data_IF_823200253658
#
_entry.id   IF_823200253658
#
_cell.length_a   1.000
_cell.length_b   1.000
_cell.length_c   1.000
_cell.angle_alpha   90.00
_cell.angle_beta   90.00
_cell.angle_gamma   90.00
#
_symmetry.space_group_name_H-M   'P 1'
#
loop_
_entity.id
_entity.type
_entity.pdbx_description
1 polymer ?
#
# COMPACT_ATOMS: atom_id res chain seq x y z
N UNK A 1 -14.73 -8.25 -4.34
CA UNK A 1 -14.32 -7.12 -3.51
C UNK A 1 -14.37 -6.18 -4.60
N UNK A 2 -12.80 -6.58 -5.23
CA UNK A 2 -12.30 -5.36 -6.59
C UNK A 2 -13.12 -4.78 -7.31
N UNK A 3 -14.16 -5.56 -7.75
CA UNK A 3 -15.65 -5.05 -8.93
C UNK A 3 -16.57 -4.35 -7.68
N UNK A 4 -16.76 -4.58 -6.88
CA UNK A 4 -17.91 -3.81 -5.51
C UNK A 4 -17.11 -2.15 -5.29
N UNK A 5 -15.68 -2.02 -4.77
CA UNK A 5 -15.07 -1.13 -4.99
C UNK A 5 -14.92 -0.11 -6.10
N UNK A 6 -14.51 -0.97 -7.08
CA UNK A 6 -14.79 -0.27 -8.37
C UNK A 6 -16.16 0.87 -8.75
N UNK A 7 -17.24 -0.48 -8.47
CA UNK A 7 -18.86 0.49 -8.60
C UNK A 7 -18.87 1.65 -7.73
N UNK A 8 -18.60 1.50 -5.89
CA UNK A 8 -17.60 2.74 -5.25
C UNK A 8 -17.16 4.01 -5.77
N UNK A 9 -15.76 3.61 -6.27
CA UNK A 9 -14.98 4.49 -6.83
C UNK A 9 -15.97 5.08 -8.07
N UNK A 10 -16.67 4.80 -9.38
CA UNK A 10 -17.28 5.10 -10.35
C UNK A 10 -18.22 6.29 -9.78
N UNK A 11 -19.15 5.98 -8.77
CA UNK A 11 -19.96 6.60 -8.28
C UNK A 11 -19.79 8.00 -7.44
N UNK A 12 -18.36 8.00 -6.49
CA UNK A 12 -18.27 8.73 -5.27
C UNK A 12 -17.21 9.75 -5.77
N UNK A 13 -15.66 9.27 -6.59
CA UNK A 13 -14.50 9.98 -7.15
C UNK A 13 -14.08 9.74 -8.89
N UNK A 14 -13.75 11.02 -9.10
CA UNK A 14 -13.03 11.46 -10.12
C UNK A 14 -11.86 10.77 -9.93
N UNK A 15 -11.54 9.64 -10.87
CA UNK A 15 -10.30 9.37 -10.79
C UNK A 15 -9.45 9.46 -11.98
N UNK A 16 -7.92 10.24 -12.09
CA UNK A 16 -7.73 10.61 -13.37
C UNK A 16 -6.80 10.12 -13.44
N UNK A 17 -5.72 9.06 -12.54
CA UNK A 17 -4.98 7.83 -12.96
C UNK A 17 -5.13 6.74 -12.00
N UNK A 18 -4.15 5.80 -12.56
CA UNK A 18 -3.94 4.43 -11.35
C UNK A 18 -2.68 3.67 -12.13
N UNK A 19 -2.27 3.55 -10.08
CA UNK A 19 -0.82 3.30 -10.03
C UNK A 19 -1.17 2.01 -9.22
N UNK A 20 -0.33 0.62 -10.07
CA UNK A 20 -0.55 -0.53 -9.16
C UNK A 20 0.97 -1.34 -8.89
N UNK A 21 1.12 -1.86 -7.71
CA UNK A 21 2.01 -3.12 -8.27
C UNK A 21 2.05 -3.68 -9.59
N UNK A 22 3.25 -4.08 -10.01
CA UNK A 22 3.02 -4.96 -10.83
C UNK A 22 3.19 -6.36 -10.69
N UNK A 23 2.94 -6.81 -8.71
CA UNK A 23 2.19 -8.53 -9.11
C UNK A 23 1.19 -8.38 -9.10
N UNK A 24 0.48 -9.63 -9.94
CA UNK A 24 -0.06 -10.20 -10.50
C UNK A 24 -1.80 -9.90 -9.63
N UNK A 25 -2.06 -9.85 -8.32
CA UNK A 25 -3.10 -9.93 -7.21
C UNK A 25 -3.26 -8.28 -7.32
N UNK A 26 -2.53 -7.69 -7.32
CA UNK A 26 -2.49 -5.96 -7.49
C UNK A 26 -2.98 -5.81 -8.46
N UNK A 27 -2.63 -6.31 -10.09
CA UNK A 27 -3.27 -5.09 -10.87
C UNK A 27 -4.13 -6.03 -11.44
N UNK A 28 -4.27 -7.28 -11.32
CA UNK A 28 -5.98 -7.56 -11.26
C UNK A 28 -7.44 -6.79 -10.74
N UNK A 29 -6.68 -6.40 -9.03
CA UNK A 29 -7.85 -5.41 -8.39
C UNK A 29 -7.70 -4.25 -9.32
N UNK A 30 -6.61 -4.17 -9.64
CA UNK A 30 -6.89 -2.55 -10.20
C UNK A 30 -7.36 -2.77 -11.73
N UNK A 31 -7.27 -3.34 -12.47
CA UNK A 31 -8.28 -4.19 -13.18
C UNK A 31 -9.81 -4.13 -13.10
N UNK A 32 -10.19 -4.88 -11.87
CA UNK A 32 -11.51 -4.68 -11.86
C UNK A 32 -11.86 -3.96 -10.77
N UNK A 33 -11.31 -3.10 -10.33
CA UNK A 33 -11.55 -1.34 -9.74
C UNK A 33 -11.99 -0.15 -10.51
N UNK A 34 -11.24 -0.83 -11.77
CA UNK A 34 -11.21 0.32 -12.81
C UNK A 34 -11.83 -0.09 -13.87
N UNK A 35 -12.41 -0.81 -14.11
CA UNK A 35 -13.32 -1.39 -15.19
C UNK A 35 -14.30 -0.15 -15.78
N UNK A 36 -14.06 0.15 -16.96
CA UNK A 36 -15.24 1.52 -17.29
C UNK A 36 -14.81 2.56 -17.36
N UNK A 37 -13.36 2.85 -16.77
CA UNK A 37 -13.12 4.38 -16.39
C UNK A 37 -11.95 4.76 -17.47
N UNK A 38 -11.97 3.46 -18.82
CA UNK A 38 -10.99 4.05 -19.68
C UNK A 38 -9.26 4.30 -19.44
N UNK A 39 -9.35 4.19 -18.23
CA UNK A 39 -7.65 4.45 -17.62
C UNK A 39 -6.44 3.29 -17.96
N UNK A 40 -5.59 4.05 -18.04
CA UNK A 40 -4.65 2.71 -18.37
C UNK A 40 -3.88 2.57 -16.62
N UNK A 41 -2.90 1.85 -16.39
CA UNK A 41 -2.53 0.71 -15.06
C UNK A 41 -1.45 1.53 -15.16
N UNK A 42 -0.59 2.29 -14.70
CA UNK A 42 0.69 2.63 -14.46
C UNK A 42 1.32 1.50 -13.76
N UNK A 43 2.13 0.54 -13.84
CA UNK A 43 2.82 -0.46 -12.95
C UNK A 43 4.27 0.26 -12.02
N UNK A 44 4.72 0.34 -10.96
CA UNK A 44 5.63 0.76 -9.85
C UNK A 44 6.22 0.18 -9.34
N UNK A 45 7.47 -0.63 -9.52
CA UNK A 45 7.97 -1.80 -8.43
C UNK A 45 8.26 -1.12 -7.57
N UNK A 46 7.88 0.15 -6.46
CA UNK A 46 8.09 0.52 -5.61
C UNK A 46 7.03 0.43 -4.97
N UNK A 47 6.00 -0.12 -5.37
CA UNK A 47 4.80 -0.32 -4.96
C UNK A 47 4.11 -1.95 -4.08
N UNK A 48 5.42 -2.83 -4.40
CA UNK A 48 5.46 -4.52 -4.12
C UNK A 48 5.32 -4.28 -3.36
N UNK A 49 4.73 -5.61 -2.60
CA UNK A 49 4.66 -6.41 -1.27
C UNK A 49 6.23 -5.95 -0.52
N UNK A 50 6.08 -6.40 1.23
CA UNK A 50 7.52 -6.65 1.50
C UNK A 50 7.95 -7.85 0.98
N UNK A 51 9.34 -8.04 0.50
CA UNK A 51 9.77 -9.41 0.29
C UNK A 51 10.64 -9.83 1.59
N UNK A 52 10.13 -11.04 1.92
CA UNK A 52 10.28 -11.96 2.78
C UNK A 52 10.91 -12.87 2.80
N UNK A 53 12.13 -13.20 1.75
CA UNK A 53 13.03 -13.92 1.51
C UNK A 53 13.28 -15.58 1.43
N UNK A 54 13.63 -16.32 2.41
CA UNK A 54 14.16 -17.11 2.45
C UNK A 54 12.25 -17.63 3.42
N UNK A 55 11.72 -16.75 3.83
CA UNK A 55 10.35 -16.74 4.80
C UNK A 55 8.95 -16.58 3.78
N UNK A 56 9.33 -16.39 2.45
CA UNK A 56 7.76 -16.55 1.38
C UNK A 56 7.38 -17.73 1.52
N UNK A 57 6.09 -17.85 1.73
CA UNK A 57 5.28 -18.92 1.24
C UNK A 57 5.21 -19.48 2.92
N UNK A 58 6.00 -19.12 3.73
CA UNK A 58 5.64 -19.37 5.35
C UNK A 58 3.98 -19.02 5.74
N UNK A 59 3.38 -19.22 6.61
CA UNK A 59 1.72 -18.95 7.40
C UNK A 59 2.69 -17.59 8.07
N UNK A 60 1.72 -16.57 8.29
CA UNK A 60 1.75 -15.21 9.30
C UNK A 60 1.30 -16.02 10.53
N UNK A 61 1.13 -16.90 10.78
CA UNK A 61 1.10 -17.30 12.45
C UNK A 61 2.72 -17.89 12.72
N UNK A 62 3.31 -18.73 11.75
CA UNK A 62 4.78 -19.41 11.77
C UNK A 62 5.96 -18.23 11.52
N UNK A 63 5.80 -17.36 10.93
CA UNK A 63 6.34 -16.09 10.93
C UNK A 63 6.33 -15.44 12.29
N UNK A 64 5.23 -15.06 13.02
CA UNK A 64 4.36 -14.60 14.49
C UNK A 64 4.94 -15.18 15.30
N UNK A 65 5.03 -16.70 15.48
CA UNK A 65 5.38 -17.66 16.69
C UNK A 65 6.90 -18.08 16.66
N UNK A 66 7.40 -18.75 15.24
CA UNK A 66 8.46 -19.22 15.39
C UNK A 66 9.57 -17.93 14.94
N UNK A 67 9.39 -16.82 14.25
CA UNK A 67 10.41 -16.13 14.09
C UNK A 67 10.25 -14.78 15.22
N UNK A 68 9.21 -14.22 15.94
CA UNK A 68 9.00 -13.42 16.26
C UNK A 68 9.28 -11.97 15.25
N UNK A 69 8.55 -12.44 14.23
CA UNK A 69 9.49 -11.25 12.94
C UNK A 69 8.36 -9.86 13.39
N UNK A 70 6.98 -10.11 13.75
CA UNK A 70 6.58 -8.92 13.76
C UNK A 70 7.30 -7.63 14.70
N UNK A 71 7.90 -8.51 16.11
CA UNK A 71 8.05 -7.80 17.31
C UNK A 71 9.61 -7.53 16.92
N UNK A 72 10.01 -8.25 16.31
CA UNK A 72 11.84 -7.86 15.57
C UNK A 72 12.05 -6.49 14.97
N UNK A 73 10.69 -6.68 13.78
CA UNK A 73 10.71 -5.60 12.66
C UNK A 73 10.21 -4.30 13.12
N UNK A 74 9.63 -3.94 14.00
CA UNK A 74 9.49 -3.33 15.12
C UNK A 74 10.09 -2.73 15.94
N UNK A 75 10.80 -3.48 16.73
CA UNK A 75 11.97 -3.37 17.41
C UNK A 75 13.21 -2.58 16.95
N UNK A 76 13.35 -3.25 15.58
CA UNK A 76 14.91 -2.82 14.82
C UNK A 76 13.91 -3.06 13.04
N UNK A 77 14.16 -1.65 12.65
CA UNK A 77 13.31 -1.46 11.66
C UNK A 77 14.67 -1.71 10.53
N UNK A 78 15.83 -2.19 10.69
CA UNK A 78 16.50 -2.54 9.98
C UNK A 78 16.68 -4.02 10.02
N UNK A 79 16.13 -4.79 10.90
CA UNK A 79 15.48 -5.97 10.63
C UNK A 79 14.65 -6.78 9.51
N UNK A 80 15.52 -7.52 8.72
CA UNK A 80 14.73 -8.68 7.45
C UNK A 80 14.87 -9.92 7.90
N UNK A 81 14.27 -10.43 7.23
CA UNK A 81 14.07 -12.40 7.03
C UNK A 81 15.83 -11.87 5.55
N UNK A 82 16.05 -13.59 6.12
CA UNK A 82 17.25 -13.91 5.38
C UNK A 82 17.20 -13.70 3.66
N UNK A 83 17.86 -13.10 3.30
CA UNK A 83 17.48 -12.44 1.76
C UNK A 83 15.85 -11.92 1.40
N UNK A 84 15.55 -11.16 2.60
CA UNK A 84 14.35 -10.52 2.23
C UNK A 84 14.60 -8.84 2.83
N UNK A 85 13.34 -8.28 2.70
CA UNK A 85 13.48 -6.74 3.19
C UNK A 85 13.49 -6.46 4.14
N UNK A 86 13.79 -5.18 5.04
CA UNK A 86 13.62 -4.25 6.20
C UNK A 86 12.55 -3.13 5.51
N UNK A 87 11.90 -3.00 7.00
CA UNK A 87 11.02 -2.04 6.69
C UNK A 87 11.41 -1.00 6.62
N UNK A 88 12.82 -0.41 7.32
CA UNK A 88 13.14 0.42 6.17
C UNK A 88 13.63 0.62 4.73
N UNK A 89 14.20 -0.55 4.38
CA UNK A 89 14.12 -0.62 2.75
C UNK A 89 12.71 -0.60 2.25
N UNK A 90 11.52 -1.16 2.84
CA UNK A 90 9.86 -1.24 2.59
C UNK A 90 9.74 0.28 2.24
N UNK A 91 9.79 1.00 3.14
CA UNK A 91 9.74 2.31 3.61
C UNK A 91 10.38 3.40 2.04
N UNK A 92 11.83 3.21 2.89
CA UNK A 92 12.50 3.74 1.36
C UNK A 92 11.78 3.79 -0.34
N UNK A 93 11.33 2.23 -0.90
CA UNK A 93 10.46 2.40 -2.04
C UNK A 93 9.43 2.52 -2.07
N UNK A 94 8.67 2.61 -1.22
CA UNK A 94 7.47 2.90 -1.43
C UNK A 94 7.18 4.21 -1.36
N UNK A 95 7.41 5.12 -0.28
CA UNK A 95 7.63 6.16 0.00
C UNK A 95 7.93 6.93 -1.41
N UNK A 96 9.53 6.61 -1.84
CA UNK A 96 9.51 7.08 -3.37
C UNK A 96 8.59 7.17 -4.18
N UNK A 97 8.07 6.29 -4.24
CA UNK A 97 6.68 5.75 -5.37
C UNK A 97 5.74 6.84 -5.03
N UNK A 98 5.38 6.83 -4.02
CA UNK A 98 4.12 7.72 -3.38
C UNK A 98 4.78 9.45 -4.17
N UNK A 99 5.82 9.52 -3.81
CA UNK A 99 6.64 11.08 -4.49
C UNK A 99 6.49 10.60 -5.75
N UNK A 100 7.06 10.35 -6.38
CA UNK A 100 6.79 10.02 -7.42
C UNK A 100 5.74 10.19 -8.55
N UNK A 101 4.79 9.65 -8.18
CA UNK A 101 3.34 9.90 -8.18
C UNK A 101 2.97 11.29 -7.91
N UNK A 102 2.68 11.64 -7.08
CA UNK A 102 2.49 13.13 -6.65
C UNK A 102 3.07 13.86 -7.13
N UNK A 103 4.34 13.88 -7.99
CA UNK A 103 5.23 14.93 -8.45
C UNK A 103 4.87 15.18 -9.95
N UNK A 104 3.73 13.78 -10.75
CA UNK A 104 3.09 13.70 -11.97
C UNK A 104 1.74 14.30 -11.73
N UNK A 105 1.41 14.09 -10.56
CA UNK A 105 -0.01 15.35 -10.81
C UNK A 105 -0.17 16.23 -10.18
N UNK A 106 -1.52 16.82 -10.75
CA UNK A 106 -1.91 18.37 -9.67
C UNK A 106 -2.21 17.88 -8.51
N UNK A 107 -2.47 19.08 -7.90
CA UNK A 107 -3.00 19.16 -6.40
C UNK A 107 -4.66 18.33 -6.29
N UNK A 108 -5.36 18.92 -7.16
CA UNK A 108 -6.69 18.55 -7.23
C UNK A 108 -7.16 17.50 -8.31
N UNK A 109 -5.99 16.93 -8.39
CA UNK A 109 -6.26 15.37 -9.12
C UNK A 109 -6.30 13.89 -7.77
N UNK A 110 -7.44 12.87 -8.49
CA UNK A 110 -7.54 11.81 -7.29
C UNK A 110 -6.36 10.92 -8.03
N UNK A 111 -5.92 9.87 -7.51
CA UNK A 111 -5.28 9.11 -7.98
C UNK A 111 -5.83 7.73 -7.02
N UNK A 112 -5.55 6.69 -7.55
CA UNK A 112 -5.73 5.44 -7.46
C UNK A 112 -4.50 4.68 -7.25
N UNK A 113 -4.10 4.39 -6.13
CA UNK A 113 -3.01 3.32 -5.93
C UNK A 113 -3.60 2.21 -5.45
N UNK A 114 -2.72 1.13 -6.12
CA UNK A 114 -3.36 -0.27 -5.82
C UNK A 114 -1.92 -0.76 -5.30
N UNK A 115 -1.71 -1.66 -4.10
CA UNK A 115 -0.63 -2.24 -3.39
C UNK A 115 -1.04 -2.70 -2.42
N UNK A 116 -0.64 -3.19 -1.41
CA UNK A 116 -0.55 -4.49 -0.32
C UNK A 116 -0.78 -4.05 1.09
N UNK A 117 -0.91 -4.92 1.86
CA UNK A 117 -0.70 -4.53 3.39
C UNK A 117 0.05 -4.00 4.03
N UNK A 118 1.47 -4.73 3.69
CA UNK A 118 2.61 -4.52 4.77
C UNK A 118 3.33 -2.77 3.76
N UNK A 119 3.00 -3.12 2.82
CA UNK A 119 3.77 -1.88 1.68
C UNK A 119 3.28 -0.68 2.26
N UNK A 120 1.86 -0.72 2.19
CA UNK A 120 0.77 0.70 2.46
C UNK A 120 0.88 0.69 4.06
N UNK A 121 0.56 0.26 4.95
CA UNK A 121 0.58 0.09 6.13
C UNK A 121 2.43 0.78 6.86
N UNK A 122 3.30 0.52 5.80
CA UNK A 122 4.50 0.83 6.48
C UNK A 122 4.61 2.55 5.37
N UNK A 123 3.66 2.92 4.38
CA UNK A 123 3.72 4.15 3.89
C UNK A 123 3.12 5.28 4.98
N UNK A 124 1.86 4.35 4.88
CA UNK A 124 0.96 5.03 6.15
C UNK A 124 1.75 5.80 7.12
N UNK A 125 2.24 4.97 7.87
CA UNK A 125 3.33 4.85 9.14
C UNK A 125 4.45 6.20 8.86
N UNK A 126 5.32 6.04 7.65
CA UNK A 126 5.91 7.37 7.44
C UNK A 126 5.43 8.43 7.51
N UNK A 127 4.59 8.66 6.47
CA UNK A 127 3.41 9.65 6.50
C UNK A 127 3.01 10.24 7.52
N UNK A 128 2.61 9.60 8.41
CA UNK A 128 1.75 10.15 9.78
C UNK A 128 2.92 10.43 10.95
N UNK A 129 4.04 9.75 11.03
CA UNK A 129 5.08 9.56 12.02
C UNK A 129 6.16 9.91 11.91
N UNK A 130 6.53 10.20 10.58
CA UNK A 130 8.07 9.87 9.98
C UNK A 130 8.71 8.49 10.35
N UNK A 131 8.29 7.47 10.25
CA UNK A 131 9.29 6.82 11.04
C UNK A 131 8.08 5.47 10.59
N UNK A 132 8.91 4.49 9.93
CA UNK A 132 8.03 3.06 9.48
C UNK A 132 7.18 2.02 10.75
N UNK A 133 8.16 1.90 11.98
CA UNK A 133 8.27 1.74 12.72
C UNK A 133 6.67 1.62 13.74
N UNK A 134 5.84 1.93 13.11
CA UNK A 134 4.24 1.96 13.71
C UNK A 134 3.16 1.24 12.42
N UNK A 135 4.03 0.60 11.72
CA UNK A 135 3.32 -0.03 10.63
C UNK A 135 1.94 -1.19 11.05
N UNK A 136 2.35 -1.65 12.03
CA UNK A 136 1.81 -2.59 12.48
C UNK A 136 0.38 -2.01 13.36
N UNK A 137 0.69 -0.64 13.24
CA UNK A 137 -1.16 -0.41 13.77
C UNK A 137 -2.06 0.20 12.78
N UNK A 138 -1.82 -0.47 11.78
CA UNK A 138 -2.27 -0.23 10.70
C UNK A 138 -2.48 -1.21 9.70
N UNK A 139 -3.69 -2.12 10.14
CA UNK A 139 -4.09 -3.47 9.97
C UNK A 139 -5.39 -3.03 8.10
N UNK A 140 -4.83 -3.02 7.26
CA UNK A 140 -5.56 -3.25 6.17
C UNK A 140 -6.40 -4.07 5.73
N UNK A 141 -8.02 -3.86 5.68
CA UNK A 141 -8.77 -4.79 4.80
C UNK A 141 -8.28 -5.24 3.40
N UNK A 142 -8.71 -6.29 2.59
CA UNK A 142 -8.60 -6.42 1.33
C UNK A 142 -9.67 -5.20 0.24
N UNK A 143 -9.22 -4.55 -0.57
CA UNK A 143 -9.70 -3.60 -0.86
C UNK A 143 -10.44 -2.59 -0.37
N UNK A 144 -10.13 -2.64 0.79
CA UNK A 144 -10.62 -0.89 1.34
C UNK A 144 -9.97 -0.08 0.69
N UNK A 145 -10.26 1.30 1.54
CA UNK A 145 -10.07 2.21 0.87
C UNK A 145 -9.06 3.14 1.69
N UNK A 146 -8.15 4.07 1.69
CA UNK A 146 -7.56 4.61 2.51
C UNK A 146 -7.24 6.03 1.65
N UNK A 147 -7.66 6.81 1.99
CA UNK A 147 -7.62 8.52 1.07
C UNK A 147 -6.73 9.38 2.32
N UNK A 148 -5.53 10.27 1.57
CA UNK A 148 -4.95 10.83 1.72
C UNK A 148 -4.46 11.90 0.94
N UNK A 149 -4.13 12.95 1.28
CA UNK A 149 -3.28 14.20 0.67
C UNK A 149 -1.67 14.32 1.13
N UNK A 150 -0.50 14.31 0.49
CA UNK A 150 0.33 13.77 0.61
C UNK A 150 1.69 15.27 1.17
N UNK A 151 1.03 16.58 0.71
CA UNK A 151 1.54 17.66 0.62
C UNK A 151 0.90 18.32 0.86
N UNK A 152 1.25 19.89 1.73
CA UNK A 152 2.86 19.95 2.22
C UNK A 152 3.14 18.80 3.70
N UNK A 153 1.86 18.99 4.44
CA UNK A 153 1.83 18.15 5.46
C UNK A 153 0.89 16.80 5.37
N UNK A 154 1.10 15.47 5.64
CA UNK A 154 0.04 14.34 5.33
C UNK A 154 -1.40 14.77 6.03
N UNK A 155 -2.23 14.64 5.17
CA UNK A 155 -3.46 14.63 6.11
C UNK A 155 -4.43 13.29 5.75
N UNK A 156 -4.89 12.55 6.49
CA UNK A 156 -5.64 11.61 5.76
C UNK A 156 -6.96 11.44 6.37
N UNK A 157 -7.82 11.46 5.31
CA UNK A 157 -9.29 11.93 5.23
C UNK A 157 -9.91 10.25 5.58
N UNK A 158 -9.62 9.21 5.16
CA UNK A 158 -10.53 8.03 5.81
C UNK A 158 -9.38 6.73 5.65
N UNK A 159 -9.62 6.43 6.75
CA UNK A 159 -8.38 4.96 7.08
C UNK A 159 -9.07 3.70 6.81
N UNK A 160 -8.82 2.70 6.00
CA UNK A 160 -9.14 1.59 5.44
C UNK A 160 -10.79 1.52 5.75
N UNK A 161 -11.24 1.90 5.21
CA UNK A 161 -12.86 2.22 4.86
C UNK A 161 -13.11 1.10 3.89
N UNK A 162 -14.04 0.27 4.30
CA UNK A 162 -14.46 -1.33 3.92
C UNK A 162 -15.92 -1.40 3.28
N UNK A 163 -17.11 -0.18 3.63
CA UNK A 163 -18.74 -0.18 4.08
C UNK A 163 -19.26 -0.44 2.40
N UNK A 164 -18.09 -0.42 1.83
CA UNK A 164 -18.86 -0.65 0.49
C UNK A 164 -18.46 -1.68 -0.16
N UNK A 165 -17.70 -2.79 0.62
CA UNK A 165 -17.60 -4.36 0.38
C UNK A 165 -19.02 -4.94 0.41
#
# INVERSE_FOLDING_TARGET
QAKRTGKYLRKHKSIQAVYASPLQRCHATAKFATKGMELDINTLDGLKEMCLGDWEDMRFSELAEDHDFINRATGDIHHSAPNGESLDQVATRVVAAFRQIDEQHADDETVLVVSHGVALAVAISVFLHNSPARWGDYHLNNCSLTEFELSPDPIVYRLNEYAHL
#
